data_IF_228083415935
#
_entry.id   IF_228083415935
#
_cell.length_a   1.000
_cell.length_b   1.000
_cell.length_c   1.000
_cell.angle_alpha   90.00
_cell.angle_beta   90.00
_cell.angle_gamma   90.00
#
_symmetry.space_group_name_H-M   'P 1'
#
loop_
_entity.id
_entity.type
_entity.pdbx_description
1 polymer ?
#
# COMPACT_ATOMS: atom_id res chain seq x y z
N UNK A 1 8.32 10.96 2.71
CA UNK A 1 7.02 9.56 3.02
C UNK A 1 6.37 9.75 4.54
N UNK A 2 6.80 9.98 5.15
CA UNK A 2 6.02 10.03 6.49
C UNK A 2 4.35 11.09 6.78
N UNK A 3 4.83 12.15 6.35
CA UNK A 3 2.79 12.82 5.90
C UNK A 3 2.30 11.66 4.79
N UNK A 4 2.56 10.78 3.80
CA UNK A 4 2.23 10.15 3.14
C UNK A 4 1.62 8.84 3.90
N UNK A 5 2.76 8.14 4.25
CA UNK A 5 2.21 6.93 5.48
C UNK A 5 0.92 7.25 6.15
N UNK A 6 1.31 8.33 7.20
CA UNK A 6 -0.01 8.58 8.40
C UNK A 6 -1.16 8.98 7.17
N UNK A 7 -1.06 9.53 6.56
CA UNK A 7 -2.47 9.62 5.85
C UNK A 7 -2.92 8.29 4.98
N UNK A 8 -2.31 7.55 4.57
CA UNK A 8 -2.54 6.00 4.16
C UNK A 8 -3.00 5.50 5.74
N UNK A 9 -2.71 5.42 6.98
CA UNK A 9 -3.13 4.66 7.80
C UNK A 9 -4.39 5.31 8.19
N UNK A 10 -4.61 6.38 8.19
CA UNK A 10 -5.72 7.49 8.53
C UNK A 10 -6.55 6.76 7.62
N UNK A 11 -6.82 7.39 6.12
CA UNK A 11 -7.79 6.40 5.45
C UNK A 11 -8.08 5.19 5.33
N UNK A 12 -7.19 4.30 5.91
CA UNK A 12 -7.42 3.43 6.08
C UNK A 12 -8.30 2.73 7.80
N UNK A 13 -8.00 3.47 8.22
CA UNK A 13 -8.48 3.49 9.52
C UNK A 13 -10.23 4.16 9.60
N UNK A 14 -10.09 4.64 8.77
CA UNK A 14 -11.42 5.50 8.60
C UNK A 14 -12.30 4.53 7.82
N UNK A 15 -11.88 3.75 6.91
CA UNK A 15 -12.61 2.89 5.86
C UNK A 15 -12.91 1.63 6.63
N UNK A 16 -12.17 1.26 7.91
CA UNK A 16 -12.40 0.05 8.82
C UNK A 16 -13.10 0.13 9.43
N UNK A 17 -13.08 1.83 9.99
CA UNK A 17 -13.93 2.19 10.73
C UNK A 17 -15.47 2.02 10.33
N UNK A 18 -15.56 2.35 9.21
CA UNK A 18 -17.33 2.67 8.55
C UNK A 18 -17.64 0.90 7.89
N UNK A 19 -16.51 0.26 7.82
CA UNK A 19 -17.13 -1.15 7.34
C UNK A 19 -17.55 -1.19 6.15
N UNK A 20 -18.55 -2.14 5.80
CA UNK A 20 -18.86 -2.91 4.49
C UNK A 20 -18.12 -3.98 3.76
N UNK A 21 -18.39 -4.18 2.81
CA UNK A 21 -17.96 -4.35 1.42
C UNK A 21 -16.61 -3.66 1.05
N UNK A 22 -16.40 -2.97 1.42
CA UNK A 22 -15.17 -1.91 0.31
C UNK A 22 -14.06 -1.73 1.82
N UNK A 23 -14.28 -1.96 2.88
CA UNK A 23 -13.34 -2.44 4.19
C UNK A 23 -12.69 -3.72 3.93
N UNK A 24 -13.49 -4.95 3.67
CA UNK A 24 -13.05 -6.32 3.86
C UNK A 24 -12.36 -6.21 2.35
N UNK A 25 -12.77 -5.65 1.27
CA UNK A 25 -11.57 -5.83 -0.12
C UNK A 25 -10.23 -5.00 0.13
N UNK A 26 -10.35 -3.89 1.12
CA UNK A 26 -9.01 -3.24 1.89
C UNK A 26 -8.49 -3.76 2.31
N UNK A 27 -8.91 -4.70 3.41
CA UNK A 27 -8.00 -5.38 4.22
C UNK A 27 -7.02 -6.68 3.18
N UNK A 28 -7.81 -7.12 2.72
CA UNK A 28 -7.45 -8.27 1.50
C UNK A 28 -6.69 -7.69 0.94
N UNK A 29 -6.26 -6.48 0.24
CA UNK A 29 -5.70 -5.70 -0.86
C UNK A 29 -4.20 -4.73 0.20
N UNK A 30 -4.71 -4.69 2.03
CA UNK A 30 -3.26 -4.33 2.32
C UNK A 30 -2.14 -5.35 2.59
N UNK A 31 -2.75 -6.85 3.40
CA UNK A 31 -2.27 -8.11 3.10
C UNK A 31 -1.41 -7.85 1.77
N UNK A 32 -2.10 -8.16 0.33
CA UNK A 32 -1.27 -8.21 -0.44
C UNK A 32 -0.36 -7.26 -0.97
N UNK A 33 -0.16 -6.32 -0.37
CA UNK A 33 0.93 -5.02 -0.79
C UNK A 33 1.81 -5.63 -0.09
N UNK A 34 1.76 -5.86 1.57
CA UNK A 34 2.85 -6.14 2.44
C UNK A 34 3.83 -7.27 1.77
N UNK A 35 2.81 -8.18 1.37
CA UNK A 35 3.82 -9.43 0.37
C UNK A 35 4.22 -9.41 -0.74
N UNK A 36 3.71 -8.69 -1.64
CA UNK A 36 4.25 -7.98 -2.58
C UNK A 36 5.77 -7.21 -2.57
N UNK A 37 5.43 -6.18 -1.62
CA UNK A 37 6.64 -5.41 -1.26
C UNK A 37 7.81 -6.11 -0.54
N UNK A 38 7.70 -7.14 0.64
CA UNK A 38 8.66 -7.85 0.85
C UNK A 38 8.90 -8.99 0.00
N UNK A 39 8.51 -9.23 -0.74
CA UNK A 39 8.55 -10.26 -2.24
C UNK A 39 9.59 -10.24 -2.86
N UNK A 40 9.28 -8.40 -3.23
CA UNK A 40 10.28 -7.92 -4.40
C UNK A 40 11.35 -7.67 -3.46
N UNK A 41 11.37 -6.60 -2.29
CA UNK A 41 12.35 -6.57 -1.84
C UNK A 41 13.25 -7.87 -1.29
N UNK A 42 12.73 -9.13 -0.97
CA UNK A 42 13.63 -10.10 -0.75
C UNK A 42 14.20 -10.75 -2.20
N UNK A 43 13.53 -10.66 -2.95
CA UNK A 43 14.29 -11.06 -4.29
C UNK A 43 15.71 -9.90 -4.81
N UNK A 44 15.24 -8.58 -4.52
CA UNK A 44 16.06 -7.79 -4.69
C UNK A 44 17.15 -7.52 -4.03
N UNK A 45 17.07 -8.58 -2.78
CA UNK A 45 18.70 -8.92 -2.20
C UNK A 45 18.82 -10.39 -1.97
N UNK A 46 18.12 -11.40 -2.59
CA UNK A 46 18.42 -12.71 -3.19
C UNK A 46 19.45 -12.41 -4.48
N UNK A 47 19.13 -11.61 -5.41
CA UNK A 47 20.00 -11.76 -6.51
C UNK A 47 20.49 -10.57 -6.48
N UNK A 48 21.11 -9.70 -5.11
CA UNK A 48 21.83 -8.70 -5.51
C UNK A 48 21.53 -7.04 -5.75
N UNK A 49 20.40 -6.97 -6.31
CA UNK A 49 19.69 -5.93 -6.71
C UNK A 49 19.70 -4.82 -5.92
N UNK A 50 20.05 -4.96 -4.55
CA UNK A 50 20.03 -3.93 -3.78
C UNK A 50 21.99 -3.15 -3.64
N UNK A 51 22.52 -3.89 -4.06
CA UNK A 51 23.99 -3.60 -4.33
C UNK A 51 24.61 -4.17 -3.12
N UNK A 52 26.19 -4.03 -3.18
CA UNK A 52 26.96 -4.27 -2.12
C UNK A 52 27.54 -3.24 -1.56
N UNK A 53 26.85 -1.86 -1.64
CA UNK A 53 27.17 -0.81 -0.64
C UNK A 53 26.08 -0.88 0.49
N UNK A 54 26.11 -0.91 1.99
CA UNK A 54 24.94 -0.92 2.01
C UNK A 54 24.41 0.58 3.11
N UNK A 55 24.81 1.34 2.63
CA UNK A 55 24.03 2.80 2.82
C UNK A 55 23.17 2.80 1.37
N UNK A 56 23.80 2.61 0.26
CA UNK A 56 23.09 2.65 -1.19
C UNK A 56 22.05 1.33 -1.14
N UNK A 57 22.39 0.17 -0.36
CA UNK A 57 21.10 -0.83 0.06
C UNK A 57 19.92 -0.38 0.55
N UNK A 58 20.35 0.41 1.47
CA UNK A 58 19.29 1.03 2.50
C UNK A 58 18.27 1.56 2.18
N UNK A 59 18.91 2.95 1.43
CA UNK A 59 18.43 4.00 0.58
C UNK A 59 17.26 3.09 -0.94
N UNK A 60 17.87 2.37 -1.40
CA UNK A 60 16.71 1.52 -2.34
C UNK A 60 15.47 0.79 -1.62
N UNK A 61 15.73 0.20 -0.32
CA UNK A 61 14.80 -0.27 0.39
C UNK A 61 13.96 0.78 0.40
N UNK A 62 14.49 1.66 1.25
CA UNK A 62 13.47 2.84 1.63
C UNK A 62 12.80 3.59 0.56
N UNK A 63 13.16 3.45 -1.04
CA UNK A 63 12.64 4.05 -2.29
C UNK A 63 11.17 3.51 -2.55
N UNK A 64 11.87 1.85 -2.40
CA UNK A 64 10.88 0.63 -2.51
C UNK A 64 9.81 0.96 -1.66
N UNK A 65 9.94 1.41 -0.64
CA UNK A 65 8.64 1.38 0.25
C UNK A 65 7.99 2.64 0.11
N UNK A 66 8.77 3.46 -0.20
CA UNK A 66 8.07 5.16 -0.55
C UNK A 66 7.65 4.92 -1.79
N UNK A 67 7.65 3.92 -3.12
CA UNK A 67 6.80 3.93 -4.13
C UNK A 67 5.97 3.43 -3.91
N UNK A 68 5.69 2.75 -3.00
CA UNK A 68 3.86 2.01 -2.66
C UNK A 68 3.41 2.70 -1.79
N UNK A 69 3.97 3.59 -0.33
CA UNK A 69 3.28 4.59 0.21
C UNK A 69 2.60 5.75 -0.63
N UNK A 70 3.16 6.27 -1.52
CA UNK A 70 2.42 7.10 -2.92
C UNK A 70 1.64 6.27 -3.78
N UNK A 71 1.75 5.47 -3.85
CA UNK A 71 0.86 4.60 -4.92
C UNK A 71 -0.36 4.26 -4.41
N UNK A 72 -0.32 3.94 -2.69
CA UNK A 72 -1.51 3.64 -1.98
C UNK A 72 -2.25 4.92 -1.69
N UNK A 73 -1.58 6.18 -1.66
CA UNK A 73 -1.93 7.21 -0.81
C UNK A 73 -3.07 7.94 -2.33
N UNK A 74 -2.20 8.13 -3.29
CA UNK A 74 -2.91 8.50 -4.42
C UNK A 74 -4.18 7.50 -4.65
N UNK A 75 -4.54 6.57 -4.51
CA UNK A 75 -5.29 5.01 -4.54
C UNK A 75 -6.27 5.74 -3.77
N UNK A 76 -5.93 5.69 -2.30
CA UNK A 76 -6.94 6.09 -1.42
C UNK A 76 -7.35 7.54 -0.93
N UNK A 77 -6.79 8.52 -1.56
CA UNK A 77 -7.66 9.43 -1.64
C UNK A 77 -7.95 10.11 -2.64
N UNK A 78 -8.49 9.34 -4.04
CA UNK A 78 -9.15 9.21 -4.58
C UNK A 78 -10.47 9.11 -4.27
N UNK A 79 -11.37 9.38 -5.28
CA UNK A 79 -13.18 9.44 -5.34
C UNK A 79 -13.48 7.67 -4.44
N UNK A 80 -14.22 7.78 -3.80
CA UNK A 80 -15.16 6.36 -3.90
C UNK A 80 -15.47 5.61 -5.10
N UNK A 81 -15.09 4.38 -5.21
CA UNK A 81 -15.94 4.25 -6.28
C UNK A 81 -17.39 4.54 -6.23
N UNK A 82 -17.72 4.76 -7.34
CA UNK A 82 -19.72 4.94 -7.96
C UNK A 82 -20.03 3.61 -7.22
N UNK A 83 -20.64 3.48 -6.31
CA UNK A 83 -21.72 2.75 -5.91
C UNK A 83 -22.74 2.79 -7.20
N UNK A 84 -23.05 1.87 -7.58
CA UNK A 84 -24.33 0.85 -8.33
C UNK A 84 -25.19 1.23 -7.13
N UNK A 85 -26.35 1.53 -7.84
CA UNK A 85 -27.85 1.16 -7.02
C UNK A 85 -28.27 0.03 -7.21
N UNK A 86 -28.42 -0.61 -5.78
CA UNK A 86 -28.81 -1.67 -5.90
C UNK A 86 -30.50 -1.75 -6.66
N UNK A 87 -30.54 -2.65 -7.44
CA UNK A 87 -32.44 -2.36 -8.06
C UNK A 87 -32.85 -3.33 -6.97
N UNK A 88 -34.10 -2.80 -6.18
CA UNK A 88 -34.91 -3.32 -5.56
C UNK A 88 -35.59 -3.85 -6.72
N UNK A 89 -36.15 -5.27 -6.92
CA UNK A 89 -37.22 -5.57 -7.29
C UNK A 89 -37.83 -6.29 -6.45
#
# INVERSE_FOLDING_TARGET
MGAQANAVIWLRLSMLAWGGPGARREAQRMVGEKLEANWALAVALATGGLGTDPAAATEKAIEHYAAIVRANHRRLSGPPARRRPRRTG
#
